data_IF_403214052091
#
_entry.id   IF_403214052091
#
_cell.length_a   1.000
_cell.length_b   1.000
_cell.length_c   1.000
_cell.angle_alpha   90.00
_cell.angle_beta   90.00
_cell.angle_gamma   90.00
#
_symmetry.space_group_name_H-M   'P 1'
#
loop_
_entity.id
_entity.type
_entity.pdbx_description
1 polymer ?
#
# COMPACT_ATOMS: atom_id res chain seq x y z
N UNK A 1 34.29 13.79 -9.13
CA UNK A 1 32.89 13.72 -8.56
C UNK A 1 33.21 13.36 -7.11
N UNK A 2 32.74 14.09 -5.88
CA UNK A 2 32.78 13.16 -4.56
C UNK A 2 32.12 12.22 -4.64
N UNK A 3 33.13 11.03 -3.82
CA UNK A 3 32.37 10.14 -3.69
C UNK A 3 31.94 10.15 -1.78
N UNK A 4 30.71 9.96 -1.84
CA UNK A 4 29.90 10.53 -0.25
C UNK A 4 29.57 9.15 0.23
N UNK A 5 30.10 7.72 -0.35
CA UNK A 5 29.63 6.94 0.34
C UNK A 5 30.47 6.04 0.65
N UNK A 6 30.06 4.84 1.53
CA UNK A 6 30.93 3.96 2.30
C UNK A 6 31.39 2.82 1.00
N UNK A 7 32.91 2.42 1.12
CA UNK A 7 33.96 1.92 0.67
C UNK A 7 32.95 0.60 0.37
N UNK A 8 32.71 -0.62 -0.93
CA UNK A 8 32.22 -1.34 -1.33
C UNK A 8 32.64 -2.55 0.16
N UNK A 9 34.06 -2.64 0.34
CA UNK A 9 34.16 -3.68 1.21
C UNK A 9 33.74 -3.34 2.64
N UNK A 10 33.35 -2.81 2.97
CA UNK A 10 33.03 -2.07 4.50
C UNK A 10 31.11 -2.49 4.34
N UNK A 11 30.17 -2.29 3.62
CA UNK A 11 29.38 -2.82 3.26
C UNK A 11 28.90 -4.01 3.68
N UNK A 12 29.54 -4.79 3.50
CA UNK A 12 28.88 -6.18 4.37
C UNK A 12 29.13 -6.40 5.96
N UNK A 13 29.93 -5.08 6.80
CA UNK A 13 30.25 -5.43 7.74
C UNK A 13 29.39 -3.64 8.67
N UNK A 14 28.68 -2.80 7.61
CA UNK A 14 28.06 -1.82 8.04
C UNK A 14 26.73 -1.89 8.72
N UNK A 15 26.62 -1.36 10.09
CA UNK A 15 25.95 -1.84 11.32
C UNK A 15 25.36 -0.50 11.43
N UNK A 16 24.79 0.87 11.12
CA UNK A 16 24.35 1.95 11.94
C UNK A 16 23.77 1.42 12.86
N UNK A 17 23.95 2.28 14.32
CA UNK A 17 23.47 2.80 15.42
C UNK A 17 21.87 3.86 15.04
N UNK A 18 20.47 3.15 15.28
CA UNK A 18 19.48 3.62 14.98
C UNK A 18 18.92 3.88 15.82
N UNK A 19 18.69 5.10 16.34
CA UNK A 19 17.90 5.33 17.38
C UNK A 19 16.57 5.52 17.07
N UNK A 20 16.15 3.71 18.13
CA UNK A 20 14.81 3.53 18.24
C UNK A 20 14.06 3.89 19.27
N UNK A 21 13.13 4.82 19.39
CA UNK A 21 12.01 4.99 20.26
C UNK A 21 11.36 4.07 21.57
N UNK A 22 12.07 3.84 22.13
CA UNK A 22 11.49 3.07 23.20
C UNK A 22 10.26 2.47 23.30
N UNK A 23 8.86 3.22 22.93
CA UNK A 23 7.72 3.44 22.81
C UNK A 23 7.35 2.98 21.44
N UNK A 24 8.00 2.28 20.11
CA UNK A 24 7.51 2.04 19.03
C UNK A 24 6.76 1.45 18.52
N UNK A 25 6.93 0.16 19.90
CA UNK A 25 6.31 -1.21 19.48
C UNK A 25 5.06 -1.16 20.63
N UNK A 26 4.81 0.10 21.30
CA UNK A 26 3.44 0.29 21.68
C UNK A 26 2.53 1.63 21.18
N UNK A 27 3.20 2.14 20.46
CA UNK A 27 2.63 3.15 19.20
C UNK A 27 1.86 2.39 18.52
N UNK A 28 2.83 1.40 17.84
CA UNK A 28 2.38 0.87 16.31
C UNK A 28 1.09 -0.23 16.79
N UNK A 29 1.19 -0.88 18.09
CA UNK A 29 0.29 -1.34 18.75
C UNK A 29 -1.11 -0.66 18.71
N UNK A 30 -1.07 0.36 19.13
CA UNK A 30 -2.21 1.13 19.53
C UNK A 30 -2.85 1.99 18.05
N UNK A 31 -1.84 2.11 17.26
CA UNK A 31 -2.42 2.24 16.15
C UNK A 31 -2.88 1.71 15.14
N UNK A 32 -2.85 0.50 15.28
CA UNK A 32 -3.58 -0.90 14.62
C UNK A 32 -4.69 -1.16 15.26
N UNK A 33 -4.51 -0.96 16.68
CA UNK A 33 -5.92 -1.41 18.02
C UNK A 33 -6.70 -0.11 17.36
N UNK A 34 -6.67 0.97 17.09
CA UNK A 34 -7.57 2.18 16.27
C UNK A 34 -8.14 1.84 15.12
N UNK A 35 -7.31 1.63 14.25
CA UNK A 35 -7.40 1.32 12.80
C UNK A 35 -8.65 0.26 13.16
N UNK A 36 -8.66 -0.71 13.70
CA UNK A 36 -8.94 -2.01 13.46
C UNK A 36 -10.65 -2.15 14.13
N UNK A 37 -10.67 -0.54 14.92
CA UNK A 37 -12.10 -0.98 15.35
C UNK A 37 -12.85 0.04 14.06
N UNK A 38 -12.53 0.08 12.94
CA UNK A 38 -13.58 0.54 11.84
C UNK A 38 -13.55 -0.67 11.07
N UNK A 39 -14.79 -1.53 10.95
CA UNK A 39 -15.39 -2.23 10.21
C UNK A 39 -14.19 -2.43 8.76
N UNK A 40 -13.45 -3.13 8.10
CA UNK A 40 -12.35 -3.64 6.82
C UNK A 40 -13.58 -2.77 5.72
N UNK A 41 -14.31 -3.10 5.35
CA UNK A 41 -15.86 -3.07 4.67
C UNK A 41 -15.42 -2.92 3.43
N UNK A 42 -14.86 -4.25 3.18
CA UNK A 42 -13.92 -4.81 1.96
C UNK A 42 -15.25 -4.67 0.72
N UNK A 43 -14.66 -3.83 -0.76
CA UNK A 43 -16.04 -3.99 -1.52
C UNK A 43 -14.86 -4.17 -2.59
N UNK A 44 -15.38 -5.34 -4.12
CA UNK A 44 -15.10 -5.32 -4.91
C UNK A 44 -16.04 -5.27 -6.18
N UNK A 45 -15.85 -4.08 -7.10
CA UNK A 45 -16.49 -4.07 -8.49
C UNK A 45 -15.86 -4.68 -9.54
N UNK A 46 -16.47 -5.70 -10.19
CA UNK A 46 -15.56 -6.25 -11.42
C UNK A 46 -16.03 -5.16 -12.42
N UNK A 47 -14.62 -4.89 -13.04
CA UNK A 47 -14.54 -3.90 -14.35
C UNK A 47 -14.34 -4.19 -15.59
N UNK A 48 -14.73 -4.33 -16.84
CA UNK A 48 -14.51 -4.80 -18.13
C UNK A 48 -13.48 -3.71 -18.20
N UNK A 49 -12.32 -4.04 -18.28
CA UNK A 49 -11.01 -4.39 -18.67
C UNK A 49 -10.58 -4.60 -20.22
N UNK A 50 -11.49 -5.61 -20.80
CA UNK A 50 -10.95 -6.00 -22.00
C UNK A 50 -9.82 -7.16 -21.75
N UNK A 51 -9.95 -7.60 -20.72
CA UNK A 51 -8.55 -9.01 -20.28
C UNK A 51 -9.83 -10.18 -20.90
N UNK A 52 -9.29 -11.04 -21.71
CA UNK A 52 -9.41 -12.13 -21.56
C UNK A 52 -9.02 -13.27 -20.87
N UNK A 53 -7.40 -13.18 -20.20
CA UNK A 53 -7.01 -14.14 -19.15
C UNK A 53 -6.92 -13.81 -17.44
N UNK A 54 -7.50 -12.43 -17.28
CA UNK A 54 -7.04 -11.87 -16.17
C UNK A 54 -8.48 -11.23 -15.76
N UNK A 55 -9.00 -11.21 -14.74
CA UNK A 55 -10.09 -10.12 -13.78
C UNK A 55 -9.48 -9.08 -13.49
N UNK A 56 -10.24 -8.24 -13.60
CA UNK A 56 -10.51 -7.00 -13.22
C UNK A 56 -11.04 -6.25 -12.31
N UNK A 57 -10.46 -5.93 -10.85
CA UNK A 57 -11.97 -5.18 -10.12
C UNK A 57 -11.33 -3.52 -9.43
N UNK A 58 -12.30 -3.14 -9.30
CA UNK A 58 -12.24 -1.84 -8.73
C UNK A 58 -12.36 -1.83 -7.13
N UNK A 59 -11.33 -1.78 -6.18
CA UNK A 59 -11.55 -2.11 -4.94
C UNK A 59 -11.42 -1.13 -3.81
N UNK A 60 -12.02 -1.09 -2.89
CA UNK A 60 -11.98 -0.19 -1.79
C UNK A 60 -12.35 -1.18 -0.40
N UNK A 61 -11.78 -0.36 0.52
CA UNK A 61 -11.56 -0.73 2.03
C UNK A 61 -11.59 0.13 3.32
N UNK A 62 -11.61 0.09 4.04
CA UNK A 62 -11.47 1.22 5.19
C UNK A 62 -9.68 1.03 5.95
N UNK A 63 -9.10 2.32 5.50
CA UNK A 63 -8.03 2.19 5.94
C UNK A 63 -7.99 3.28 7.49
N UNK A 64 -6.95 3.53 8.01
CA UNK A 64 -6.78 4.73 8.76
C UNK A 64 -8.35 5.80 8.97
N UNK A 65 -8.77 5.49 10.09
CA UNK A 65 -9.87 6.43 10.21
C UNK A 65 -11.29 5.95 9.51
N UNK A 66 -10.99 4.78 9.32
CA UNK A 66 -12.71 4.67 8.22
C UNK A 66 -12.64 5.08 7.04
N UNK A 67 -11.34 5.46 6.87
CA UNK A 67 -11.05 6.26 5.27
C UNK A 67 -11.49 5.11 4.51
N UNK A 68 -11.98 5.77 2.72
CA UNK A 68 -11.80 4.48 1.92
C UNK A 68 -11.14 4.31 1.49
N UNK A 69 -9.91 3.63 1.13
CA UNK A 69 -9.23 3.55 0.47
C UNK A 69 -8.85 2.78 -0.73
N UNK A 70 -8.47 3.19 -2.12
CA UNK A 70 -8.78 2.67 -3.41
C UNK A 70 -7.36 1.79 -3.42
N UNK A 71 -7.96 0.64 -4.73
CA UNK A 71 -6.62 -0.33 -5.06
C UNK A 71 -7.65 -0.35 -6.77
N UNK A 72 -6.57 -1.18 -7.09
CA UNK A 72 -6.73 -1.98 -8.43
C UNK A 72 -6.73 -3.98 -7.78
N UNK A 73 -7.63 -4.74 -8.19
CA UNK A 73 -7.17 -6.14 -7.68
C UNK A 73 -7.26 -6.82 -9.35
N UNK A 74 -6.72 -7.67 -9.29
CA UNK A 74 -6.16 -8.83 -10.61
C UNK A 74 -5.95 -10.15 -10.35
N UNK A 75 -6.93 -10.70 -11.17
CA UNK A 75 -6.38 -12.09 -11.16
C UNK A 75 -6.33 -13.07 -12.11
N UNK A 76 -5.84 -14.38 -12.46
CA UNK A 76 -6.05 -14.89 -13.01
C UNK A 76 -7.63 -15.53 -13.01
N UNK A 77 -8.72 -15.56 -14.30
CA UNK A 77 -9.57 -15.72 -14.73
C UNK A 77 -9.72 -17.52 -14.20
N UNK A 78 -10.95 -17.68 -13.72
CA UNK A 78 -11.34 -18.87 -12.98
C UNK A 78 -11.58 -19.34 -11.31
N UNK A 79 -11.67 -20.12 -10.58
CA UNK A 79 -12.11 -20.46 -9.28
C UNK A 79 -11.07 -21.10 -8.66
N UNK A 80 -9.58 -21.32 -8.93
CA UNK A 80 -8.55 -21.37 -8.87
C UNK A 80 -8.43 -20.92 -7.15
N UNK A 81 -7.84 -21.35 -6.09
CA UNK A 81 -7.46 -20.38 -4.56
C UNK A 81 -5.58 -19.94 -5.16
N UNK A 82 -5.36 -18.77 -5.41
CA UNK A 82 -4.15 -18.24 -5.67
C UNK A 82 -3.45 -17.73 -4.81
N UNK A 83 -2.06 -17.47 -4.58
CA UNK A 83 -1.16 -16.73 -3.79
C UNK A 83 -1.30 -15.19 -3.88
N UNK A 84 -1.26 -14.16 -3.26
CA UNK A 84 -1.14 -13.04 -3.78
C UNK A 84 0.02 -12.55 -3.34
N UNK A 85 -0.04 -11.12 -4.14
CA UNK A 85 0.94 -9.85 -3.90
C UNK A 85 0.18 -8.53 -3.80
N UNK A 86 0.69 -8.00 -2.56
CA UNK A 86 0.11 -6.58 -2.77
C UNK A 86 1.30 -5.78 -3.13
N UNK A 87 1.02 -5.02 -3.93
CA UNK A 87 1.85 -3.67 -4.47
C UNK A 87 1.58 -2.24 -3.83
N UNK A 88 2.63 -1.68 -3.56
CA UNK A 88 2.59 0.00 -2.63
C UNK A 88 3.36 0.74 -3.76
N UNK A 89 2.69 1.46 -4.17
CA UNK A 89 3.11 2.42 -5.10
C UNK A 89 3.87 3.64 -4.84
N UNK A 90 5.02 3.95 -5.10
CA UNK A 90 6.76 5.01 -4.91
C UNK A 90 5.42 6.11 -4.85
N UNK A 91 6.94 7.08 -3.76
CA UNK A 91 6.35 8.39 -3.63
C UNK A 91 5.67 8.97 -5.08
N UNK A 92 4.35 9.40 -4.85
CA UNK A 92 4.02 10.40 -5.87
C UNK A 92 2.92 9.85 -6.80
N UNK A 93 3.01 9.11 -6.85
CA UNK A 93 2.70 8.08 -7.48
C UNK A 93 0.84 7.59 -7.32
N UNK A 94 -0.06 7.09 -8.26
CA UNK A 94 -1.50 6.52 -7.84
C UNK A 94 -1.70 5.03 -8.73
N UNK A 95 -2.74 4.58 -8.67
CA UNK A 95 -2.71 3.26 -8.52
C UNK A 95 -2.72 3.03 -10.06
N UNK A 96 -2.90 4.07 -10.77
CA UNK A 96 -3.01 3.85 -12.25
C UNK A 96 -4.47 3.22 -12.84
N UNK A 97 -3.81 2.68 -14.01
CA UNK A 97 -5.01 2.12 -14.83
C UNK A 97 -4.72 0.12 -14.30
N UNK A 98 -5.70 -0.30 -14.63
CA UNK A 98 -5.30 -2.16 -14.48
C UNK A 98 -4.57 -2.45 -15.09
N UNK A 99 -4.73 -1.85 -16.43
CA UNK A 99 -3.51 -2.35 -17.66
C UNK A 99 -2.34 -2.26 -17.33
N UNK A 100 -1.56 -1.56 -16.49
CA UNK A 100 -0.25 -1.40 -15.86
C UNK A 100 0.34 -2.19 -15.11
N UNK A 101 -0.48 -3.12 -14.85
CA UNK A 101 0.62 -3.96 -13.45
C UNK A 101 0.06 -5.23 -13.56
N UNK A 102 -0.03 -5.97 -15.10
CA UNK A 102 -0.56 -7.57 -14.63
C UNK A 102 0.62 -8.52 -15.00
N UNK A 103 1.70 -8.54 -14.11
CA UNK A 103 2.35 -9.20 -14.51
C UNK A 103 2.40 -10.72 -13.12
N UNK A 104 1.82 -10.22 -12.29
CA UNK A 104 1.44 -10.70 -11.20
C UNK A 104 0.58 -11.78 -11.90
N UNK A 105 -0.39 -10.89 -12.31
CA UNK A 105 -1.65 -12.00 -12.29
C UNK A 105 -1.61 -12.86 -13.63
N UNK A 106 -0.80 -12.59 -14.94
CA UNK A 106 -0.44 -13.57 -15.74
C UNK A 106 0.34 -14.71 -15.16
N UNK A 107 1.25 -14.09 -14.44
CA UNK A 107 1.58 -14.91 -13.40
C UNK A 107 1.06 -16.48 -12.79
N UNK A 108 -0.16 -16.20 -12.88
CA UNK A 108 -1.14 -16.99 -11.57
C UNK A 108 -1.56 -16.87 -10.28
N UNK A 109 -1.17 -15.03 -9.62
CA UNK A 109 -1.26 -14.46 -8.77
C UNK A 109 -2.47 -13.79 -8.69
N UNK A 110 -2.69 -13.58 -7.46
CA UNK A 110 -3.89 -12.69 -7.55
C UNK A 110 -2.81 -11.74 -7.14
N UNK A 111 -3.68 -10.09 -7.38
CA UNK A 111 -2.89 -8.66 -7.08
C UNK A 111 -3.25 -7.65 -7.15
N UNK A 112 -2.96 -6.78 -5.67
CA UNK A 112 -3.72 -5.70 -4.98
C UNK A 112 -2.69 -4.68 -5.08
N UNK A 113 -3.13 -3.63 -6.41
CA UNK A 113 -2.31 -2.64 -5.91
C UNK A 113 -2.88 -1.62 -5.26
N UNK A 114 -2.73 -1.09 -4.01
CA UNK A 114 -3.25 0.36 -3.39
C UNK A 114 -2.67 1.88 -3.90
N UNK A 115 -3.74 2.09 -3.94
CA UNK A 115 -3.61 3.67 -3.57
C UNK A 115 -3.55 4.33 -2.98
N UNK A 116 -2.26 5.17 -2.95
CA UNK A 116 -1.79 5.51 -1.67
C UNK A 116 -2.59 6.94 -1.22
N UNK A 117 -2.97 7.30 -0.06
CA UNK A 117 -3.81 8.44 -0.24
C UNK A 117 -3.16 9.64 -0.48
N UNK A 118 -3.87 10.10 -0.95
CA UNK A 118 -3.44 12.13 -1.17
C UNK A 118 -2.22 12.22 -2.16
N UNK A 119 -1.71 11.10 -2.80
CA UNK A 119 -0.91 11.16 -3.70
C UNK A 119 -1.23 10.58 -4.88
N UNK A 120 -0.22 10.36 -6.11
CA UNK A 120 -0.86 10.55 -7.55
C UNK A 120 -1.23 11.33 -8.54
N UNK A 121 -0.79 12.86 -8.14
CA UNK A 121 -0.54 13.38 -8.78
C UNK A 121 1.10 14.11 -9.83
N UNK A 122 2.12 13.16 -9.29
CA UNK A 122 3.00 13.20 -9.71
C UNK A 122 3.48 13.11 -11.02
N UNK A 123 3.67 11.41 -11.05
CA UNK A 123 3.64 10.94 -12.07
C UNK A 123 2.86 9.63 -12.36
N UNK A 124 2.99 8.85 -13.60
CA UNK A 124 1.99 8.10 -14.09
C UNK A 124 0.57 8.68 -14.32
N UNK A 125 -0.62 7.77 -14.22
CA UNK A 125 -1.47 7.88 -14.47
C UNK A 125 -2.61 8.27 -12.78
N UNK A 126 -3.25 8.82 -12.49
CA UNK A 126 -3.60 9.40 -11.19
C UNK A 126 -4.22 8.32 -10.22
N UNK A 127 -4.38 8.85 -9.15
CA UNK A 127 -4.77 8.54 -7.68
C UNK A 127 -6.38 8.51 -7.17
N UNK A 128 -6.96 7.95 -7.15
CA UNK A 128 -8.45 7.80 -6.60
C UNK A 128 -8.72 8.42 -5.18
N UNK A 129 -7.69 8.26 -3.91
CA UNK A 129 -7.47 8.31 -2.78
C UNK A 129 -7.33 9.23 -1.89
N UNK A 130 -7.88 10.06 -1.34
CA UNK A 130 -7.94 11.46 -0.86
C UNK A 130 -7.31 11.22 0.20
N UNK A 131 -6.76 12.03 0.70
CA UNK A 131 -6.04 12.18 2.32
C UNK A 131 -6.94 13.25 3.41
N UNK A 132 -8.14 13.31 3.57
CA UNK A 132 -9.14 14.04 4.19
C UNK A 132 -8.07 14.58 5.51
N UNK A 133 -7.67 13.69 6.04
CA UNK A 133 -6.65 13.86 7.22
C UNK A 133 -5.47 15.01 7.29
N UNK A 134 -4.94 15.68 8.19
CA UNK A 134 -3.85 16.82 7.91
C UNK A 134 -4.07 17.62 8.19
N UNK A 135 -3.04 18.53 7.99
CA UNK A 135 -2.18 19.89 8.01
C UNK A 135 -0.90 19.99 6.90
N UNK A 136 -0.71 20.81 6.63
CA UNK A 136 0.35 21.27 5.92
C UNK A 136 0.54 20.45 4.36
N UNK A 137 2.02 20.24 4.39
CA UNK A 137 2.03 20.70 2.35
C UNK A 137 1.52 18.57 2.34
N UNK A 138 0.99 19.31 0.48
CA UNK A 138 0.17 17.73 0.76
C UNK A 138 0.98 17.24 -0.53
N UNK A 139 1.14 17.79 -2.01
CA UNK A 139 2.11 17.56 -3.39
C UNK A 139 3.13 18.61 -3.68
N UNK A 140 4.41 18.40 -4.32
CA UNK A 140 4.90 16.99 -2.96
C UNK A 140 5.23 17.96 -1.91
N UNK A 141 5.72 16.88 -0.78
CA UNK A 141 5.81 17.45 0.44
C UNK A 141 5.08 16.53 1.65
N UNK A 142 4.98 15.36 1.22
CA UNK A 142 3.88 14.37 1.95
C UNK A 142 4.74 14.21 3.17
N UNK A 143 6.04 13.59 2.80
CA UNK A 143 6.96 13.33 4.00
C UNK A 143 7.34 14.42 5.08
N UNK A 144 6.81 15.43 4.92
CA UNK A 144 6.92 16.42 5.95
C UNK A 144 5.62 16.48 6.65
N UNK A 145 4.48 16.15 6.07
CA UNK A 145 3.39 16.70 6.58
C UNK A 145 2.54 16.28 8.03
N UNK A 146 2.29 16.87 9.24
CA UNK A 146 2.43 16.20 10.26
C UNK A 146 3.69 16.07 11.51
N UNK A 147 4.66 16.61 9.99
CA UNK A 147 6.09 15.94 11.30
C UNK A 147 6.14 16.48 12.57
N UNK A 148 5.56 17.22 13.36
CA UNK A 148 5.32 17.59 14.22
C UNK A 148 5.17 16.85 15.73
N UNK A 149 4.02 15.57 15.15
CA UNK A 149 3.63 14.96 15.91
C UNK A 149 3.49 13.54 15.54
N UNK A 150 3.92 12.05 15.68
CA UNK A 150 4.12 11.32 15.52
C UNK A 150 2.35 10.37 15.29
N UNK A 151 1.42 11.05 16.13
CA UNK A 151 -0.08 10.83 16.15
C UNK A 151 -0.45 11.33 14.54
N UNK A 152 0.20 12.69 14.29
CA UNK A 152 -0.61 13.10 13.13
C UNK A 152 0.68 13.32 12.24
N UNK A 153 1.55 12.42 11.95
CA UNK A 153 2.21 12.25 10.84
C UNK A 153 1.55 11.42 10.14
N UNK A 154 1.79 11.79 8.44
CA UNK A 154 1.78 11.37 7.36
C UNK A 154 1.74 9.73 7.15
N UNK A 155 2.86 9.57 7.52
CA UNK A 155 3.26 7.68 6.62
C UNK A 155 2.56 6.98 8.41
N UNK A 156 1.91 7.66 9.48
CA UNK A 156 1.09 7.27 10.58
C UNK A 156 0.15 6.05 9.63
N UNK A 157 -0.33 7.12 8.74
CA UNK A 157 -1.77 6.76 7.82
C UNK A 157 -1.56 5.80 7.08
N UNK A 158 -0.40 6.22 6.28
CA UNK A 158 -0.25 5.07 5.28
C UNK A 158 0.44 3.59 5.36
N UNK A 159 1.07 3.92 6.34
CA UNK A 159 1.44 2.57 6.83
C UNK A 159 0.53 1.71 7.51
N UNK A 160 -0.66 2.32 8.11
CA UNK A 160 -1.69 1.99 8.99
C UNK A 160 -2.59 1.22 7.78
N UNK A 161 -2.56 2.14 6.39
CA UNK A 161 -3.66 1.69 5.17
C UNK A 161 -3.12 0.42 4.90
N UNK A 162 -1.22 0.23 4.21
CA UNK A 162 -0.36 -0.92 4.24
C UNK A 162 -0.27 -2.16 4.73
N UNK A 163 -1.11 -1.60 6.02
CA UNK A 163 -1.51 -3.51 7.07
C UNK A 163 -3.07 -3.61 6.59
N UNK A 164 -4.03 -2.69 6.50
CA UNK A 164 -4.88 -3.26 5.75
C UNK A 164 -5.53 -3.46 4.95
N UNK A 165 -4.25 -3.21 3.64
CA UNK A 165 -4.77 -3.63 2.36
C UNK A 165 -4.37 -5.09 2.44
N UNK A 166 -3.14 -5.36 3.37
CA UNK A 166 -2.67 -6.84 3.49
C UNK A 166 -4.04 -8.06 4.05
N UNK A 167 -4.37 -6.99 5.07
CA UNK A 167 -5.80 -7.84 5.58
C UNK A 167 -7.00 -8.30 4.69
N UNK A 168 -6.84 -6.77 3.37
CA UNK A 168 -8.16 -7.37 2.56
C UNK A 168 -7.85 -7.70 1.27
N UNK A 169 -6.89 -7.98 1.27
CA UNK A 169 -6.43 -9.12 0.15
C UNK A 169 -6.66 -10.48 0.70
N UNK A 170 -6.02 -10.59 2.29
CA UNK A 170 -6.54 -11.99 2.68
C UNK A 170 -7.71 -12.17 3.02
N UNK A 171 -8.69 -11.95 2.80
CA UNK A 171 -10.19 -11.61 3.10
C UNK A 171 -10.74 -12.01 2.07
N UNK A 172 -10.30 -12.00 0.59
CA UNK A 172 -10.98 -12.22 -0.89
C UNK A 172 -11.06 -13.45 -0.91
N UNK A 173 -12.48 -14.08 -1.31
CA UNK A 173 -12.45 -15.39 -1.93
C UNK A 173 -11.49 -15.97 -2.82
N UNK A 174 -10.80 -17.10 -2.79
CA UNK A 174 -9.77 -17.05 -3.70
C UNK A 174 -8.67 -16.82 -3.85
N UNK A 175 -8.07 -16.20 -2.70
CA UNK A 175 -6.75 -15.79 -2.23
C UNK A 175 -6.49 -17.05 -1.28
N UNK A 176 -5.39 -17.77 -1.47
CA UNK A 176 -4.53 -18.12 -0.37
C UNK A 176 -3.84 -17.33 0.69
N UNK A 177 -4.99 -17.05 1.70
CA UNK A 177 -4.45 -16.24 2.86
C UNK A 177 -3.06 -16.25 3.45
N UNK A 178 -2.73 -17.96 3.49
CA UNK A 178 -1.47 -18.14 3.63
C UNK A 178 -0.09 -17.85 3.04
N UNK A 179 -0.36 -17.29 2.07
CA UNK A 179 0.73 -17.02 1.11
C UNK A 179 0.23 -15.67 0.10
N UNK A 180 0.70 -15.16 1.28
CA UNK A 180 0.32 -13.47 0.59
C UNK A 180 1.70 -12.57 0.63
N UNK A 181 2.13 -11.79 -0.54
CA UNK A 181 3.44 -11.33 -0.52
C UNK A 181 3.39 -9.94 -0.51
N UNK A 182 4.41 -9.17 0.17
CA UNK A 182 4.08 -7.50 -0.32
C UNK A 182 5.73 -7.04 -1.29
N UNK A 183 5.15 -6.13 -1.80
CA UNK A 183 6.11 -5.40 -2.63
C UNK A 183 6.41 -3.96 -3.29
N UNK A 184 7.31 -3.10 -3.25
CA UNK A 184 7.17 -1.76 -3.44
C UNK A 184 8.28 -0.74 -4.02
N UNK A 185 8.55 0.28 -4.54
CA UNK A 185 9.48 0.63 -4.95
C UNK A 185 9.48 2.16 -4.79
#
# INVERSE_FOLDING_TARGET
MAFFDIPAADLPTYRPELPIPDDLDEFWAHTLAEVRQHPLDLRLERVDAGFEQVEAYDVEFSGFGGHRIRGWYTRPVGDAVVPAVVEYVGYGGGRGLPHERLAWAVSGRAHLVMDTRGQGSVWGVGGATPDPAGSGPAAPGVMTRGIESPHDHYYRRVFSDGVRAVEAVRAIDGVDASRVSVTGG
#
